data_IF_813130881086
#
_entry.id   IF_813130881086
#
_cell.length_a   1.000
_cell.length_b   1.000
_cell.length_c   1.000
_cell.angle_alpha   90.00
_cell.angle_beta   90.00
_cell.angle_gamma   90.00
#
_symmetry.space_group_name_H-M   'P 1'
#
loop_
_entity.id
_entity.type
_entity.pdbx_description
1 polymer ?
#
# COMPACT_ATOMS: atom_id res chain seq x y z
N UNK A 1 17.41 22.19 10.92
CA UNK A 1 16.51 22.98 11.99
C UNK A 1 15.43 21.94 12.04
N UNK A 2 15.35 21.38 13.56
CA UNK A 2 14.17 20.82 13.63
C UNK A 2 12.34 21.83 14.10
N UNK A 3 11.60 21.06 13.76
CA UNK A 3 10.35 21.71 14.17
C UNK A 3 9.44 20.82 14.66
N UNK A 4 7.87 21.18 15.21
CA UNK A 4 7.19 19.98 15.30
C UNK A 4 7.10 19.45 13.94
N UNK A 5 7.14 19.67 13.24
CA UNK A 5 6.77 19.07 11.88
C UNK A 5 8.05 18.37 10.78
N UNK A 6 9.49 18.74 11.10
CA UNK A 6 9.91 18.27 10.76
C UNK A 6 11.19 17.49 11.65
N UNK A 7 11.97 16.57 11.25
CA UNK A 7 13.02 16.07 12.23
C UNK A 7 13.99 15.57 10.72
N UNK A 8 15.79 16.51 10.56
CA UNK A 8 16.17 16.26 10.15
C UNK A 8 16.58 14.80 9.82
N UNK A 9 16.75 14.43 8.54
CA UNK A 9 17.09 12.60 8.42
C UNK A 9 16.14 11.53 8.70
N UNK A 10 15.18 11.89 9.70
CA UNK A 10 14.08 10.94 9.49
C UNK A 10 12.88 11.31 9.14
N UNK A 11 11.99 12.75 9.28
CA UNK A 11 10.74 12.74 8.85
C UNK A 11 10.37 13.80 8.41
N UNK A 12 9.36 14.11 7.72
CA UNK A 12 8.67 15.63 7.71
C UNK A 12 7.14 15.33 7.77
N UNK A 13 6.16 16.34 8.01
CA UNK A 13 4.62 15.84 7.87
C UNK A 13 4.47 17.87 7.87
N UNK A 14 3.08 17.53 7.29
CA UNK A 14 2.20 18.77 6.87
C UNK A 14 2.67 19.86 8.10
N UNK A 15 2.91 20.61 8.00
CA UNK A 15 2.79 22.02 9.55
C UNK A 15 1.20 21.87 9.74
N UNK A 16 -0.01 21.68 8.43
CA UNK A 16 -1.16 21.58 9.00
C UNK A 16 -1.87 20.26 9.76
N UNK A 17 -0.96 19.61 10.15
CA UNK A 17 -1.40 18.59 11.20
C UNK A 17 -1.16 18.59 12.69
N UNK A 18 -0.77 19.97 12.92
CA UNK A 18 -0.82 21.08 14.04
C UNK A 18 -1.32 21.83 14.20
N UNK A 19 -2.40 22.34 13.16
CA UNK A 19 -2.98 23.84 13.67
C UNK A 19 -4.15 23.67 14.79
N UNK A 20 -4.68 24.25 16.09
CA UNK A 20 -4.96 23.41 17.02
C UNK A 20 -6.81 23.71 16.54
N UNK A 21 -7.32 24.32 15.54
CA UNK A 21 -8.58 24.18 14.57
C UNK A 21 -8.48 23.06 13.79
N UNK A 22 -7.90 22.24 13.21
CA UNK A 22 -7.85 20.82 13.05
C UNK A 22 -7.56 19.93 13.73
N UNK A 23 -6.72 19.87 14.69
CA UNK A 23 -6.34 19.02 15.49
C UNK A 23 -7.41 18.69 17.05
N UNK A 24 -8.43 19.69 16.89
CA UNK A 24 -8.77 19.89 18.17
C UNK A 24 -10.25 18.88 18.21
N UNK A 25 -10.65 18.85 17.00
CA UNK A 25 -11.49 17.74 16.36
C UNK A 25 -10.78 16.22 16.17
N UNK A 26 -9.70 16.04 16.32
CA UNK A 26 -9.16 14.54 16.20
C UNK A 26 -9.27 13.30 17.36
N UNK A 27 -9.96 12.61 16.91
CA UNK A 27 -10.91 11.55 17.73
C UNK A 27 -10.10 10.38 16.68
N UNK A 28 -8.57 9.96 17.01
CA UNK A 28 -7.59 8.79 16.80
C UNK A 28 -8.14 7.89 17.04
N UNK A 29 -8.47 6.88 16.44
CA UNK A 29 -8.44 5.26 16.95
C UNK A 29 -7.06 4.96 17.67
N UNK A 30 -7.28 4.25 18.89
CA UNK A 30 -6.19 3.51 19.47
C UNK A 30 -5.26 2.33 18.65
N UNK A 31 -5.50 1.74 17.46
CA UNK A 31 -4.90 1.15 16.84
C UNK A 31 -5.01 1.69 14.81
N UNK A 32 -3.93 2.29 14.99
CA UNK A 32 -3.81 2.91 13.28
C UNK A 32 -2.97 1.08 12.82
N UNK A 33 -3.46 1.00 11.83
CA UNK A 33 -3.22 0.18 10.27
C UNK A 33 -2.32 0.92 9.01
N UNK A 34 -1.64 -0.19 8.87
CA UNK A 34 -0.61 0.38 7.63
C UNK A 34 -1.51 -0.41 6.72
N UNK A 35 -1.56 0.55 4.90
CA UNK A 35 -1.66 0.24 3.85
C UNK A 35 -0.56 0.71 3.43
N UNK A 36 0.19 -0.79 2.47
CA UNK A 36 0.99 -0.10 1.76
C UNK A 36 0.58 -0.18 0.28
N UNK A 37 0.98 0.76 -0.36
CA UNK A 37 0.77 0.65 -1.69
C UNK A 37 1.91 0.71 -2.62
N UNK A 38 3.00 0.45 -2.10
CA UNK A 38 4.33 0.26 -3.15
C UNK A 38 4.19 -0.35 -4.27
N UNK A 39 3.32 -1.80 -4.30
CA UNK A 39 2.78 -2.74 -5.34
C UNK A 39 1.77 -2.01 -6.14
N UNK A 40 1.14 -0.94 -5.99
CA UNK A 40 0.22 -0.52 -6.68
C UNK A 40 0.50 0.77 -7.36
N UNK A 41 1.10 1.76 -6.46
CA UNK A 41 1.45 3.16 -6.77
C UNK A 41 2.74 3.71 -6.90
N UNK A 42 3.88 2.54 -6.43
CA UNK A 42 5.11 2.91 -6.43
C UNK A 42 5.09 2.29 -7.99
N UNK A 43 4.58 1.51 -9.01
CA UNK A 43 4.57 0.96 -9.90
C UNK A 43 4.54 2.41 -10.90
N UNK A 44 3.85 3.27 -10.22
CA UNK A 44 3.66 5.12 -11.38
C UNK A 44 4.51 5.32 -11.39
N UNK A 45 5.60 5.17 -10.40
CA UNK A 45 6.91 6.16 -10.56
C UNK A 45 7.76 5.72 -12.02
N UNK A 46 7.93 6.92 -12.34
CA UNK A 46 8.99 6.47 -13.97
C UNK A 46 10.44 5.89 -13.70
N UNK A 47 10.38 5.18 -14.88
CA UNK A 47 11.35 4.05 -14.15
C UNK A 47 11.34 2.63 -13.37
N UNK A 48 10.37 2.91 -12.90
CA UNK A 48 9.89 1.70 -11.78
C UNK A 48 9.34 0.12 -12.52
N UNK A 49 9.31 -0.77 -13.28
CA UNK A 49 8.84 -1.76 -13.30
C UNK A 49 9.16 -2.68 -12.46
N UNK A 50 8.20 -3.56 -12.05
CA UNK A 50 8.83 -4.81 -11.31
C UNK A 50 7.82 -5.83 -11.86
N UNK A 51 8.88 -7.04 -11.93
CA UNK A 51 8.28 -8.22 -12.97
C UNK A 51 7.30 -9.22 -11.65
N UNK A 52 6.48 -10.54 -12.08
CA UNK A 52 5.70 -11.43 -11.41
C UNK A 52 6.86 -11.41 -9.86
N UNK A 53 8.16 -11.76 -10.06
CA UNK A 53 9.17 -12.53 -8.95
C UNK A 53 9.82 -11.37 -7.46
N UNK A 54 9.89 -10.19 -8.80
CA UNK A 54 9.81 -8.87 -7.68
C UNK A 54 8.78 -8.30 -7.34
N UNK A 55 6.87 -8.76 -7.28
CA UNK A 55 6.23 -8.21 -6.53
C UNK A 55 5.81 -8.88 -5.49
N UNK A 56 6.70 -10.49 -5.66
CA UNK A 56 6.34 -11.47 -4.90
C UNK A 56 7.12 -11.16 -3.35
N UNK A 57 8.59 -10.96 -3.71
CA UNK A 57 9.81 -10.81 -3.36
C UNK A 57 9.26 -9.63 -2.61
N UNK A 58 8.96 -8.35 -2.87
CA UNK A 58 8.62 -7.46 -2.17
C UNK A 58 7.83 -7.42 -0.96
N UNK A 59 6.36 -8.32 -1.88
CA UNK A 59 5.36 -8.43 -0.69
C UNK A 59 5.66 -9.34 0.50
N UNK A 60 6.59 -10.10 0.33
CA UNK A 60 7.08 -10.90 1.76
C UNK A 60 7.95 -10.47 2.41
N UNK A 61 9.06 -9.51 2.09
CA UNK A 61 9.52 -8.24 2.73
C UNK A 61 8.49 -7.17 3.22
N UNK A 62 7.72 -6.59 2.91
CA UNK A 62 6.70 -5.81 3.53
C UNK A 62 5.56 -6.81 4.51
N UNK A 63 5.52 -8.07 4.18
CA UNK A 63 5.08 -8.80 5.49
C UNK A 63 6.07 -9.36 6.81
N UNK A 64 7.28 -9.31 6.27
CA UNK A 64 8.49 -9.31 7.28
C UNK A 64 8.77 -7.86 8.18
N UNK A 65 8.21 -7.25 7.20
CA UNK A 65 8.41 -5.52 8.32
C UNK A 65 7.26 -5.82 9.16
N UNK A 66 6.62 -6.20 8.83
CA UNK A 66 5.04 -5.55 9.47
C UNK A 66 3.93 -4.97 9.26
N UNK A 67 3.92 -4.74 8.07
CA UNK A 67 2.76 -3.77 7.44
C UNK A 67 0.96 -4.87 7.28
N UNK A 68 0.14 -4.32 7.94
CA UNK A 68 -1.00 -4.75 8.19
C UNK A 68 -2.00 -4.76 6.96
N UNK A 69 -1.63 -4.39 6.13
CA UNK A 69 -1.94 -4.47 4.63
C UNK A 69 -1.25 -4.08 3.47
N UNK A 70 -1.26 -5.08 2.53
CA UNK A 70 -0.62 -5.09 1.12
C UNK A 70 -1.34 -4.49 -0.03
N UNK A 71 -1.38 -3.52 -0.62
CA UNK A 71 -1.54 -3.51 -1.90
C UNK A 71 -1.39 -4.00 -3.22
N UNK A 72 -1.80 -4.96 -3.81
CA UNK A 72 -0.60 -5.79 -4.52
C UNK A 72 -0.81 -5.76 -6.04
N UNK A 73 -1.40 -4.39 -6.66
CA UNK A 73 -2.00 -3.88 -7.30
C UNK A 73 -3.34 -4.30 -8.63
N UNK A 74 -3.44 -4.18 -9.16
CA UNK A 74 -4.57 -3.91 -9.88
C UNK A 74 -4.26 -5.41 -11.04
N UNK A 75 -5.58 -6.58 -11.32
CA UNK A 75 -5.35 -7.82 -11.67
C UNK A 75 -5.98 -7.71 -13.39
N UNK A 76 -7.06 -6.55 -13.49
CA UNK A 76 -7.26 -6.08 -14.66
C UNK A 76 -6.52 -5.31 -15.41
N UNK A 77 -5.63 -5.06 -14.92
CA UNK A 77 -3.93 -4.46 -15.94
C UNK A 77 -3.38 -4.92 -16.79
N UNK A 78 -2.70 -6.04 -16.52
CA UNK A 78 -2.39 -7.14 -17.54
C UNK A 78 -2.67 -8.65 -16.84
N UNK A 79 -2.02 -9.42 -17.58
CA UNK A 79 -2.03 -11.25 -17.27
C UNK A 79 -0.92 -11.14 -16.30
N UNK A 80 0.04 -10.15 -16.65
CA UNK A 80 1.22 -10.48 -15.57
C UNK A 80 0.90 -9.76 -14.37
N UNK A 81 -0.17 -8.85 -14.21
CA UNK A 81 -0.46 -8.52 -12.78
C UNK A 81 -0.99 -9.15 -11.78
N UNK A 82 -2.17 -10.14 -12.77
CA UNK A 82 -3.07 -10.97 -12.55
C UNK A 82 -1.98 -12.06 -11.70
N UNK A 83 -1.21 -12.83 -12.13
CA UNK A 83 -0.58 -13.94 -11.87
C UNK A 83 0.40 -13.76 -10.89
N UNK A 84 0.19 -12.03 -10.51
CA UNK A 84 1.35 -11.71 -10.05
C UNK A 84 0.55 -11.59 -8.62
N UNK A 85 -0.78 -11.21 -8.84
CA UNK A 85 -1.52 -10.82 -7.28
C UNK A 85 -1.93 -12.21 -6.63
N UNK A 86 -1.92 -13.00 -7.58
CA UNK A 86 -2.54 -14.82 -7.56
C UNK A 86 -2.08 -15.16 -6.65
N UNK A 87 -0.66 -15.06 -7.24
CA UNK A 87 0.54 -15.66 -6.32
C UNK A 87 1.18 -15.10 -4.61
N UNK A 88 1.13 -13.78 -4.64
CA UNK A 88 1.24 -12.77 -3.39
C UNK A 88 0.05 -13.66 -2.67
N UNK A 89 -1.19 -13.46 -3.03
CA UNK A 89 -2.58 -14.08 -1.94
C UNK A 89 -2.42 -15.49 -1.68
N UNK A 90 -1.73 -16.75 -2.57
CA UNK A 90 -1.47 -17.62 -2.04
C UNK A 90 -0.19 -18.23 -1.06
N UNK A 91 0.42 -17.04 -0.84
CA UNK A 91 1.81 -16.90 -0.21
C UNK A 91 1.63 -17.00 1.51
N UNK A 92 0.53 -16.78 2.03
CA UNK A 92 -0.20 -17.27 3.34
C UNK A 92 0.62 -16.20 4.11
N UNK A 93 1.11 -15.02 3.84
CA UNK A 93 1.53 -13.56 4.35
C UNK A 93 0.59 -13.06 5.79
N UNK A 94 1.14 -12.60 6.65
CA UNK A 94 0.38 -12.45 7.81
C UNK A 94 -0.34 -10.76 7.38
N UNK A 95 0.45 -10.31 6.75
CA UNK A 95 -0.31 -8.68 6.40
C UNK A 95 -1.72 -9.45 5.21
N UNK A 96 -2.91 -8.69 5.48
CA UNK A 96 -4.05 -8.74 4.54
C UNK A 96 -3.05 -8.36 2.98
N UNK A 97 -3.90 -9.10 1.89
CA UNK A 97 -3.64 -9.08 0.86
C UNK A 97 -5.03 -8.24 0.21
N UNK A 98 -4.62 -6.84 -0.51
CA UNK A 98 -5.74 -5.92 -1.17
C UNK A 98 -5.56 -6.38 -2.80
N UNK A 99 -6.56 -5.47 -3.39
CA UNK A 99 -6.29 -5.10 -5.03
C UNK A 99 -6.99 -4.09 -5.16
N UNK A 100 -6.45 -3.43 -6.26
CA UNK A 100 -7.76 -2.29 -6.58
C UNK A 100 -8.25 -2.88 -7.86
N UNK A 101 -9.54 -2.51 -7.72
CA UNK A 101 -10.70 -2.76 -9.37
C UNK A 101 -11.56 -1.13 -9.45
N UNK A 102 -11.37 -1.00 -10.35
CA UNK A 102 -12.57 0.30 -10.82
C UNK A 102 -14.10 -0.71 -10.37
N UNK A 103 -15.14 0.24 -10.11
CA UNK A 103 -16.13 0.12 -9.74
C UNK A 103 -16.46 -0.26 -10.97
N UNK A 104 -16.34 -1.37 -11.40
CA UNK A 104 -17.29 -1.87 -13.12
C UNK A 104 -17.21 -3.62 -12.52
N UNK A 105 -17.99 -4.59 -12.82
CA UNK A 105 -18.55 -5.71 -12.20
C UNK A 105 -17.50 -6.68 -13.06
N UNK A 106 -17.17 -6.38 -14.26
CA UNK A 106 -15.92 -7.34 -14.65
C UNK A 106 -14.42 -6.88 -13.49
N UNK A 107 -13.92 -6.04 -13.64
CA UNK A 107 -12.97 -5.72 -12.65
C UNK A 107 -13.04 -6.46 -11.15
N UNK A 108 -14.31 -5.99 -10.73
CA UNK A 108 -14.34 -6.81 -9.47
C UNK A 108 -14.33 -8.12 -9.45
N UNK A 109 -15.04 -8.76 -9.95
CA UNK A 109 -14.73 -10.20 -10.80
C UNK A 109 -13.83 -10.64 -10.70
N UNK A 110 -12.97 -9.88 -11.49
CA UNK A 110 -11.56 -10.13 -12.02
C UNK A 110 -10.95 -9.93 -10.39
N UNK A 111 -11.06 -9.41 -9.55
CA UNK A 111 -10.46 -8.83 -8.21
C UNK A 111 -10.68 -10.45 -7.29
N UNK A 112 -11.93 -10.98 -7.92
CA UNK A 112 -12.42 -11.77 -6.89
C UNK A 112 -11.38 -14.03 -7.30
N UNK A 113 -11.30 -13.73 -8.52
CA UNK A 113 -10.71 -14.73 -9.42
C UNK A 113 -9.25 -15.24 -8.91
#
# INVERSE_FOLDING_TARGET
METKYLQEDKWWVSPYNFVDGVTSEFNLPEKVEIHDATLRDGEQTPGVVFRKDDKVRIAQKLDEVGVERIEAGMPAVSQEDFDAIKAISKLGLKAKIFTFARALPVDIDKAID
#
